data_IF_375835173256
#
_entry.id   IF_375835173256
#
_cell.length_a   1.000
_cell.length_b   1.000
_cell.length_c   1.000
_cell.angle_alpha   90.00
_cell.angle_beta   90.00
_cell.angle_gamma   90.00
#
_symmetry.space_group_name_H-M   'P 1'
#
loop_
_entity.id
_entity.type
_entity.pdbx_description
1 polymer ?
#
# COMPACT_ATOMS: atom_id res chain seq x y z
N UNK A 1 -5.32 11.22 -12.14
CA UNK A 1 -4.86 9.30 -12.70
C UNK A 1 -3.71 9.06 -13.06
N UNK A 2 -3.28 8.05 -12.17
CA UNK A 2 -2.14 7.42 -12.42
C UNK A 2 -1.89 6.81 -13.50
N UNK A 3 -0.31 7.01 -14.17
CA UNK A 3 0.01 6.70 -15.79
C UNK A 3 0.71 5.54 -15.41
N UNK A 4 0.93 4.69 -14.33
CA UNK A 4 1.84 3.67 -14.02
C UNK A 4 0.95 2.15 -14.30
N UNK A 5 1.34 1.07 -14.70
CA UNK A 5 0.92 -0.09 -14.98
C UNK A 5 0.41 -0.62 -13.64
N UNK A 6 -0.87 -1.32 -14.03
CA UNK A 6 -1.18 -2.24 -12.09
C UNK A 6 -0.29 -3.42 -12.68
N UNK A 7 0.42 -3.93 -11.35
CA UNK A 7 1.12 -4.97 -10.69
C UNK A 7 0.07 -5.86 -10.41
N UNK A 8 0.09 -7.02 -10.07
CA UNK A 8 -0.75 -8.14 -9.82
C UNK A 8 0.48 -9.17 -8.74
N UNK A 9 0.12 -8.84 -7.33
CA UNK A 9 1.07 -9.38 -6.55
C UNK A 9 0.42 -11.00 -5.63
N UNK A 10 1.15 -11.75 -5.97
CA UNK A 10 0.71 -12.80 -4.95
C UNK A 10 0.94 -13.04 -3.60
N UNK A 11 -0.51 -13.37 -2.66
CA UNK A 11 -0.71 -13.38 -1.42
C UNK A 11 -0.61 -14.98 -1.42
N UNK A 12 -0.16 -15.73 -0.11
CA UNK A 12 -0.04 -17.03 0.41
C UNK A 12 0.01 -16.73 2.00
N UNK A 13 -0.27 -17.76 2.70
CA UNK A 13 -0.09 -17.89 3.96
C UNK A 13 1.27 -17.57 4.77
N UNK A 14 2.72 -17.96 3.87
CA UNK A 14 4.01 -17.81 4.12
C UNK A 14 4.27 -16.34 3.60
N UNK A 15 3.57 -15.85 2.96
CA UNK A 15 3.76 -14.31 1.72
C UNK A 15 2.65 -13.67 2.19
N UNK A 16 2.53 -13.12 3.19
CA UNK A 16 1.35 -12.14 3.33
C UNK A 16 1.64 -10.54 2.84
N UNK A 17 0.96 -9.99 2.01
CA UNK A 17 1.25 -8.49 1.54
C UNK A 17 0.58 -7.47 2.71
N UNK A 18 1.45 -6.75 2.17
CA UNK A 18 1.17 -5.11 3.04
C UNK A 18 1.49 -3.65 2.06
N UNK A 19 0.19 -3.47 1.32
CA UNK A 19 0.35 -2.22 0.77
C UNK A 19 -0.93 -0.62 1.01
N UNK A 20 -0.17 0.26 0.74
CA UNK A 20 -0.83 1.43 0.68
C UNK A 20 -1.84 1.61 0.70
N UNK A 21 -3.00 2.27 1.00
CA UNK A 21 -4.79 2.20 0.27
C UNK A 21 -4.71 2.36 -0.99
N UNK A 22 -3.71 4.20 -0.99
CA UNK A 22 -3.90 4.62 -2.41
C UNK A 22 -3.12 4.08 -2.96
N UNK A 23 -2.70 2.95 -3.46
CA UNK A 23 -2.27 2.00 -4.59
C UNK A 23 -3.26 0.59 -5.02
N UNK A 24 -4.16 0.27 -3.38
CA UNK A 24 -5.12 -0.71 -3.77
C UNK A 24 -5.96 -0.56 -4.79
N UNK A 25 -5.67 -1.83 -5.43
CA UNK A 25 -7.17 -1.42 -6.55
C UNK A 25 -8.38 -2.81 -6.60
N UNK A 26 -7.97 -3.75 -6.20
CA UNK A 26 -9.01 -5.22 -6.07
C UNK A 26 -7.87 -6.35 -5.56
N UNK A 27 -8.53 -7.49 -5.15
CA UNK A 27 -8.08 -8.66 -4.96
C UNK A 27 -8.79 -10.05 -4.85
N UNK A 28 -8.11 -10.97 -5.29
CA UNK A 28 -9.04 -12.03 -5.69
C UNK A 28 -8.30 -13.17 -5.28
N UNK A 29 -9.45 -14.26 -4.78
CA UNK A 29 -9.30 -15.36 -4.17
C UNK A 29 -9.67 -15.89 -2.78
N UNK A 30 -9.10 -16.41 -1.91
CA UNK A 30 -9.36 -16.60 -0.55
C UNK A 30 -8.05 -15.71 0.25
N UNK A 31 -8.49 -14.48 0.23
CA UNK A 31 -7.61 -13.02 0.60
C UNK A 31 -8.28 -12.26 2.20
N UNK A 32 -7.91 -12.66 3.03
CA UNK A 32 -8.47 -11.44 4.01
C UNK A 32 -7.77 -10.13 4.28
N UNK A 33 -8.39 -9.30 4.18
CA UNK A 33 -7.76 -7.48 4.25
C UNK A 33 -8.11 -7.47 5.43
N UNK A 34 -7.19 -7.11 6.27
CA UNK A 34 -6.93 -5.69 7.38
C UNK A 34 -6.60 -4.74 7.48
N UNK A 35 -6.94 -3.54 8.03
CA UNK A 35 -6.69 -2.16 7.90
C UNK A 35 -5.48 -2.32 9.16
N UNK A 36 -4.41 -1.93 9.24
CA UNK A 36 -3.44 -1.64 9.85
C UNK A 36 -3.22 -0.46 9.72
N UNK A 37 -2.94 0.76 11.25
CA UNK A 37 -2.95 2.04 11.52
C UNK A 37 -1.49 1.94 12.23
N UNK A 38 -0.35 2.35 11.35
CA UNK A 38 0.63 2.55 11.94
C UNK A 38 0.76 3.45 12.85
N UNK A 39 0.63 3.13 14.06
CA UNK A 39 0.99 4.06 15.65
C UNK A 39 2.52 4.78 15.46
N UNK A 40 2.77 5.62 14.30
CA UNK A 40 4.18 6.07 14.34
C UNK A 40 4.37 7.39 14.74
N UNK A 41 4.06 7.07 16.72
CA UNK A 41 3.82 8.08 17.47
C UNK A 41 4.79 9.07 17.68
N UNK A 42 6.22 8.76 16.80
CA UNK A 42 7.78 9.25 17.22
C UNK A 42 8.50 10.26 15.66
N UNK A 43 7.50 10.28 15.34
CA UNK A 43 7.50 11.21 14.13
C UNK A 43 6.49 12.60 14.55
N UNK A 44 5.69 12.62 15.82
CA UNK A 44 4.88 14.26 16.06
C UNK A 44 6.23 15.23 16.36
N UNK A 45 7.10 15.52 15.43
CA UNK A 45 8.34 17.16 15.03
C UNK A 45 7.95 17.54 14.38
N UNK A 46 7.06 18.40 14.14
CA UNK A 46 7.15 19.46 12.70
C UNK A 46 5.74 19.25 11.73
N UNK A 47 4.81 19.81 11.68
CA UNK A 47 4.01 20.09 10.52
C UNK A 47 3.56 18.75 9.93
N UNK A 48 2.19 18.73 10.08
CA UNK A 48 1.56 17.54 9.31
C UNK A 48 1.40 16.15 9.78
N UNK A 49 0.64 16.24 10.75
CA UNK A 49 -0.13 14.92 10.99
C UNK A 49 -1.00 13.76 10.28
N UNK A 50 -0.26 12.78 8.96
CA UNK A 50 -1.03 11.80 8.68
C UNK A 50 -1.27 10.78 9.35
N UNK A 51 -2.10 10.04 9.40
CA UNK A 51 -1.60 8.81 10.03
C UNK A 51 -1.64 8.20 8.69
N UNK A 52 -0.59 6.68 9.34
CA UNK A 52 0.04 6.16 8.43
C UNK A 52 -0.92 4.71 8.22
N UNK A 53 -1.97 4.88 7.59
CA UNK A 53 -2.47 3.42 7.42
C UNK A 53 -1.95 2.50 6.19
N UNK A 54 -1.96 1.21 6.17
CA UNK A 54 -1.72 0.50 5.29
C UNK A 54 -2.72 -0.60 5.15
N UNK A 55 -2.77 -1.33 4.49
CA UNK A 55 -3.87 -2.50 4.13
C UNK A 55 -2.59 -3.80 4.17
N UNK A 56 -2.92 -4.63 4.77
CA UNK A 56 -2.57 -5.85 4.74
C UNK A 56 -3.32 -6.96 4.73
N UNK A 57 -2.93 -8.20 3.31
CA UNK A 57 -3.59 -9.31 3.00
C UNK A 57 -2.76 -10.64 3.24
N UNK A 58 -3.89 -11.53 3.82
CA UNK A 58 -3.28 -12.66 4.50
C UNK A 58 -4.41 -14.07 3.67
N UNK A 59 -3.87 -15.01 3.21
CA UNK A 59 -4.52 -15.76 2.72
C UNK A 59 -3.87 -16.68 1.34
N UNK A 60 -4.44 -17.00 0.24
CA UNK A 60 -4.09 -17.48 -1.19
C UNK A 60 -5.20 -17.18 -2.14
N UNK A 61 -4.12 -16.10 -2.79
CA UNK A 61 -4.91 -15.22 -3.90
C UNK A 61 -4.09 -14.07 -4.43
N UNK A 62 -4.71 -12.83 -5.49
CA UNK A 62 -3.92 -12.23 -5.83
C UNK A 62 -4.53 -10.61 -5.31
N UNK A 63 -3.29 -9.61 -5.38
CA UNK A 63 -3.54 -8.29 -5.29
C UNK A 63 -3.19 -7.44 -6.37
N UNK A 64 -3.99 -7.09 -6.55
CA UNK A 64 -3.80 -5.71 -7.77
C UNK A 64 -3.18 -4.59 -7.57
N UNK A 65 -2.36 -3.97 -7.47
CA UNK A 65 -1.72 -2.52 -6.77
C UNK A 65 -1.65 -1.77 -8.35
N UNK A 66 -1.94 -0.40 -8.26
CA UNK A 66 -1.43 0.24 -8.94
C UNK A 66 -0.33 1.36 -8.05
N UNK A 67 0.75 1.18 -8.34
CA UNK A 67 1.78 2.63 -7.98
C UNK A 67 1.46 3.83 -8.47
N UNK A 68 0.88 4.98 -7.95
CA UNK A 68 0.74 6.31 -8.29
C UNK A 68 1.92 6.73 -7.96
N UNK A 69 3.06 7.34 -9.26
CA UNK A 69 4.20 7.80 -9.11
C UNK A 69 3.42 9.28 -8.59
N UNK A 70 3.90 9.03 -7.41
CA UNK A 70 4.32 10.91 -7.20
C UNK A 70 5.92 10.81 -8.06
N UNK A 71 5.69 11.28 -8.74
CA UNK A 71 6.49 12.88 -9.54
C UNK A 71 7.36 13.50 -8.66
N UNK A 72 8.24 12.79 -7.71
CA UNK A 72 9.30 13.26 -7.23
C UNK A 72 9.61 14.13 -7.78
N UNK A 73 9.42 15.18 -8.03
CA UNK A 73 10.36 16.76 -8.55
C UNK A 73 11.40 17.13 -7.48
N UNK A 74 12.20 15.99 -7.24
CA UNK A 74 13.41 16.15 -6.72
C UNK A 74 14.41 15.72 -7.73
N UNK A 75 14.57 16.41 -9.04
CA UNK A 75 16.19 16.29 -9.81
C UNK A 75 15.55 16.94 -11.09
N UNK A 76 15.78 18.08 -11.23
CA UNK A 76 16.29 19.22 -11.89
C UNK A 76 17.50 19.83 -11.25
N UNK A 77 18.53 20.10 -11.62
CA UNK A 77 19.39 21.34 -11.01
C UNK A 77 19.28 22.38 -11.35
#
# INVERSE_FOLDING_TARGET
MSDGPAVVLRVSSQYPLTVDPGAYIAHQGNVRQSFQSGVTFRTFMGEGGGEAFQIRFEGDGLVYVQPSERNTIAGDV
#
